data_IF_507953007695
#
_entry.id   IF_507953007695
#
_cell.length_a   1.000
_cell.length_b   1.000
_cell.length_c   1.000
_cell.angle_alpha   90.00
_cell.angle_beta   90.00
_cell.angle_gamma   90.00
#
_symmetry.space_group_name_H-M   'P 1'
#
loop_
_entity.id
_entity.type
_entity.pdbx_description
1 polymer ?
#
# COMPACT_ATOMS: atom_id res chain seq x y z
N UNK A 1 -9.36 14.33 -7.39
CA UNK A 1 -10.38 13.14 -6.81
C UNK A 1 -8.66 12.39 -6.43
N UNK A 2 -8.31 12.03 -5.34
CA UNK A 2 -7.33 11.08 -5.19
C UNK A 2 -8.44 9.12 -5.46
N UNK A 3 -7.46 8.94 -6.58
CA UNK A 3 -8.50 7.68 -6.83
C UNK A 3 -7.48 6.62 -5.51
N UNK A 4 -8.01 6.46 -4.87
CA UNK A 4 -7.69 5.18 -3.32
C UNK A 4 -7.20 3.60 -4.10
N UNK A 5 -5.89 3.41 -4.38
CA UNK A 5 -5.82 2.33 -5.39
C UNK A 5 -5.89 1.30 -4.10
N UNK A 6 -5.65 0.19 -4.88
CA UNK A 6 -5.72 -0.93 -3.76
C UNK A 6 -4.04 -1.69 -3.50
N UNK A 7 -3.98 -2.47 -2.71
CA UNK A 7 -2.81 -3.16 -2.84
C UNK A 7 -1.93 -3.38 -3.80
N UNK A 8 -0.50 -2.99 -3.95
CA UNK A 8 0.33 -2.90 -5.31
C UNK A 8 0.90 -4.38 -5.14
N UNK A 9 1.49 -4.84 -6.00
CA UNK A 9 1.84 -6.68 -5.42
C UNK A 9 3.05 -6.18 -4.81
N UNK A 10 3.81 -4.96 -5.36
CA UNK A 10 5.21 -4.88 -4.47
C UNK A 10 4.94 -4.41 -3.02
N UNK A 11 4.03 -4.13 -2.28
CA UNK A 11 4.00 -4.06 -1.16
C UNK A 11 3.55 -5.08 -0.48
N UNK A 12 3.63 -6.31 -0.98
CA UNK A 12 3.57 -7.88 -0.70
C UNK A 12 4.72 -8.49 0.13
N UNK A 13 4.80 -9.20 1.38
CA UNK A 13 5.80 -9.63 2.32
C UNK A 13 5.53 -11.25 1.58
N UNK A 14 4.41 -11.53 2.54
CA UNK A 14 4.32 -12.97 2.18
C UNK A 14 2.98 -13.33 1.62
N UNK A 15 2.99 -14.31 1.56
CA UNK A 15 1.69 -15.37 1.87
C UNK A 15 1.25 -16.04 3.09
N UNK A 16 0.16 -15.96 3.72
CA UNK A 16 -0.52 -16.70 4.79
C UNK A 16 -1.65 -17.68 4.44
N UNK A 17 -1.03 -18.75 5.20
CA UNK A 17 -2.26 -19.98 4.86
C UNK A 17 -3.40 -19.84 6.57
N UNK A 18 -4.57 -19.42 6.73
CA UNK A 18 -5.12 -19.58 7.78
C UNK A 18 -6.57 -19.96 7.81
N UNK A 19 -6.57 -21.09 8.35
CA UNK A 19 -8.30 -21.66 8.42
C UNK A 19 -8.32 -22.16 6.95
N UNK A 20 -8.11 -22.75 6.30
CA UNK A 20 -7.92 -23.05 4.73
C UNK A 20 -8.48 -21.67 3.88
N UNK A 21 -8.21 -20.75 3.99
CA UNK A 21 -7.96 -19.40 3.34
C UNK A 21 -6.51 -18.55 3.42
N UNK A 22 -6.10 -18.42 2.14
CA UNK A 22 -4.96 -17.72 1.92
C UNK A 22 -5.12 -16.74 2.13
N UNK A 23 -4.29 -15.94 2.67
CA UNK A 23 -4.24 -14.31 2.99
C UNK A 23 -3.00 -13.95 2.49
N UNK A 24 -2.88 -12.73 2.29
CA UNK A 24 -1.40 -11.63 1.87
C UNK A 24 -1.36 -10.87 2.88
N UNK A 25 0.02 -11.13 3.02
CA UNK A 25 0.63 -10.01 4.09
C UNK A 25 1.25 -8.69 3.70
N UNK A 26 0.33 -7.35 3.73
CA UNK A 26 1.21 -6.63 2.91
C UNK A 26 1.65 -5.71 3.39
N UNK A 27 2.04 -4.09 3.84
CA UNK A 27 2.55 -3.56 4.00
C UNK A 27 2.35 -1.98 3.53
N UNK A 28 2.07 -0.98 4.01
CA UNK A 28 2.10 0.77 3.73
C UNK A 28 2.96 1.03 4.55
N UNK A 29 2.32 2.70 4.61
CA UNK A 29 2.96 3.23 5.51
C UNK A 29 2.45 3.72 7.01
N UNK A 30 1.24 2.27 7.41
CA UNK A 30 0.64 3.07 8.51
C UNK A 30 0.50 1.62 9.04
N UNK A 31 1.35 0.50 8.95
CA UNK A 31 1.55 -0.75 9.31
C UNK A 31 0.94 -1.97 8.32
N UNK A 32 1.39 -2.71 9.28
CA UNK A 32 0.88 -4.25 8.51
C UNK A 32 -0.44 -4.07 8.18
N UNK A 33 -0.76 -5.21 7.13
CA UNK A 33 -2.16 -5.62 7.03
C UNK A 33 -2.51 -7.29 6.61
N UNK A 34 -3.48 -7.46 6.32
CA UNK A 34 -3.83 -8.77 5.81
C UNK A 34 -4.63 -8.18 4.69
N UNK A 35 -4.56 -9.02 2.89
CA UNK A 35 -5.07 -8.66 1.94
C UNK A 35 -5.31 -9.91 1.63
N UNK A 36 -6.22 -10.07 -0.07
CA UNK A 36 -5.99 -11.20 -0.29
C UNK A 36 -5.75 -10.49 -2.15
N UNK A 37 -6.26 -11.84 -2.56
CA UNK A 37 -5.68 -11.94 -3.86
C UNK A 37 -6.49 -10.40 -4.89
N UNK A 38 -7.99 -10.79 -4.36
CA UNK A 38 -8.59 -9.66 -5.38
C UNK A 38 -9.12 -8.02 -5.33
N UNK A 39 -7.75 -8.05 -4.21
CA UNK A 39 -7.61 -6.46 -3.80
C UNK A 39 -6.31 -6.26 -4.51
N UNK A 40 -5.19 -7.28 -5.03
CA UNK A 40 -3.61 -6.84 -5.70
C UNK A 40 -4.07 -6.61 -6.45
N UNK A 41 -3.31 -5.58 -7.31
CA UNK A 41 -2.28 -5.01 -8.37
C UNK A 41 -4.12 -4.71 -9.40
N UNK A 42 -5.30 -4.09 -8.70
CA UNK A 42 -6.42 -4.08 -9.15
C UNK A 42 -6.70 -2.48 -8.41
N UNK A 43 -7.73 -1.71 -9.65
CA UNK A 43 -8.25 -0.48 -9.22
C UNK A 43 -9.57 -0.60 -8.49
N UNK A 44 -9.50 -1.43 -7.50
CA UNK A 44 -10.26 -1.92 -6.23
C UNK A 44 -9.74 -1.33 -5.00
N UNK A 45 -10.49 -0.37 -4.19
CA UNK A 45 -9.97 0.22 -2.44
C UNK A 45 -9.91 -0.96 -1.97
N UNK A 46 -8.32 -1.45 -1.57
CA UNK A 46 -8.44 -2.43 -0.59
C UNK A 46 -8.97 -2.23 0.99
N UNK A 47 -10.48 -2.71 1.26
CA UNK A 47 -10.85 -2.56 2.53
C UNK A 47 -9.75 -2.41 3.98
N UNK A 48 -9.07 -3.87 3.46
CA UNK A 48 -7.78 -3.97 4.56
C UNK A 48 -7.18 -3.46 5.14
N UNK A 49 -6.44 -2.96 3.68
CA UNK A 49 -5.61 -1.77 3.75
C UNK A 49 -6.31 -0.08 4.53
N UNK A 50 -7.40 0.15 3.82
CA UNK A 50 -8.22 1.80 4.84
C UNK A 50 -9.01 1.23 6.29
N UNK A 51 -9.06 -0.23 6.57
CA UNK A 51 -10.28 0.09 7.62
C UNK A 51 -8.71 -0.23 8.92
N UNK A 52 -9.10 0.39 9.65
CA UNK A 52 -8.24 0.32 11.21
C UNK A 52 -9.22 -0.89 11.99
N UNK A 53 -10.38 -1.33 11.77
CA UNK A 53 -11.03 -2.52 12.16
C UNK A 53 -9.63 -3.80 12.52
N UNK A 54 -9.71 -4.08 10.06
CA UNK A 54 -8.81 -4.92 9.72
C UNK A 54 -7.23 -5.04 10.30
N UNK A 55 -6.97 -4.07 10.57
CA UNK A 55 -5.63 -3.91 10.75
C UNK A 55 -5.05 -4.84 12.50
N UNK A 56 -6.40 -4.17 13.21
CA UNK A 56 -5.88 -4.51 14.68
C UNK A 56 -6.12 -5.82 15.36
N UNK A 57 -6.50 -6.69 14.24
CA UNK A 57 -6.60 -8.49 14.41
C UNK A 57 -4.71 -8.84 13.94
N UNK A 58 -4.33 -7.96 12.99
CA UNK A 58 -3.30 -8.71 12.70
C UNK A 58 -1.86 -9.04 13.51
N UNK A 59 -1.42 -8.18 14.31
CA UNK A 59 -0.50 -8.26 15.15
C UNK A 59 -0.75 -9.47 16.15
N UNK A 60 -2.26 -9.80 16.46
CA UNK A 60 -2.57 -10.90 17.09
C UNK A 60 -2.13 -12.20 16.34
N UNK A 61 -2.50 -12.33 14.87
CA UNK A 61 -2.78 -13.00 14.15
C UNK A 61 -1.05 -13.61 13.73
N UNK A 62 -0.43 -12.25 13.64
CA UNK A 62 1.35 -13.27 13.80
C UNK A 62 1.59 -13.49 14.89
N UNK A 63 1.22 -13.21 15.96
CA UNK A 63 2.06 -13.69 17.00
C UNK A 63 1.49 -15.15 17.26
N UNK A 64 0.11 -15.57 16.57
CA UNK A 64 -0.49 -16.61 16.96
C UNK A 64 0.41 -17.68 15.92
N UNK A 65 1.29 -17.11 14.90
CA UNK A 65 2.02 -17.85 13.67
C UNK A 65 3.07 -17.80 13.84
N UNK A 66 3.51 -17.71 14.90
CA UNK A 66 5.15 -16.84 15.49
C UNK A 66 6.14 -15.95 14.96
N UNK A 67 5.07 -15.27 14.17
CA UNK A 67 5.65 -14.00 13.42
C UNK A 67 5.57 -12.83 14.18
N UNK A 68 7.62 -12.05 14.20
CA UNK A 68 7.45 -10.70 15.02
C UNK A 68 6.69 -9.41 14.13
N UNK A 69 5.43 -9.36 14.63
CA UNK A 69 5.00 -7.50 13.53
C UNK A 69 6.27 -6.55 13.90
N UNK A 70 6.79 -6.39 14.83
CA UNK A 70 7.19 -5.09 14.32
C UNK A 70 8.85 -5.95 13.73
N UNK A 71 9.35 -6.75 13.83
CA UNK A 71 10.74 -6.92 13.01
C UNK A 71 10.28 -7.23 11.24
N UNK A 72 9.19 -8.17 10.83
CA UNK A 72 8.42 -7.70 9.97
C UNK A 72 8.44 -6.32 8.77
N UNK A 73 7.62 -5.11 9.81
CA UNK A 73 7.93 -3.98 9.79
C UNK A 73 8.79 -3.43 9.26
N UNK A 74 9.88 -3.25 10.19
CA UNK A 74 11.36 -2.95 10.24
C UNK A 74 12.17 -3.21 9.29
N UNK A 75 11.65 -4.89 8.63
CA UNK A 75 12.72 -5.17 7.56
C UNK A 75 12.16 -5.33 6.60
N UNK A 76 10.82 -4.76 6.35
CA UNK A 76 10.27 -4.73 4.73
C UNK A 76 9.39 -3.27 4.69
N UNK A 77 10.46 -2.39 5.33
CA UNK A 77 10.01 -0.76 4.96
C UNK A 77 9.96 -0.37 3.52
N UNK A 78 10.95 -1.01 2.80
CA UNK A 78 11.66 -0.82 1.74
C UNK A 78 10.30 -1.19 1.08
N UNK A 79 9.25 -2.10 0.89
CA UNK A 79 8.16 -2.10 0.17
C UNK A 79 7.44 -1.33 0.12
N UNK A 80 7.44 -0.21 1.02
CA UNK A 80 6.58 0.75 1.37
C UNK A 80 6.27 1.48 -0.09
N UNK A 81 5.04 1.56 -0.62
CA UNK A 81 5.04 2.49 -2.11
C UNK A 81 4.41 3.57 -1.18
N UNK A 82 5.53 4.75 -1.33
CA UNK A 82 4.94 6.19 -1.08
C UNK A 82 4.14 6.97 -2.30
N UNK A 83 2.72 7.01 -2.18
CA UNK A 83 2.20 7.67 -2.94
C UNK A 83 2.79 9.20 -3.12
N UNK A 84 3.77 9.17 -3.12
CA UNK A 84 3.77 10.23 -4.12
C UNK A 84 3.17 10.50 -5.33
N UNK A 85 2.67 11.07 -5.50
CA UNK A 85 1.35 11.02 -6.65
C UNK A 85 2.82 12.22 -7.36
N UNK A 86 3.21 11.49 -8.09
CA UNK A 86 4.53 12.07 -9.39
C UNK A 86 3.73 13.58 -9.54
N UNK A 87 3.80 14.59 -9.04
CA UNK A 87 3.39 15.76 -8.97
C UNK A 87 4.38 16.12 -10.51
N UNK A 88 4.10 15.78 -11.97
CA UNK A 88 4.49 15.88 -13.44
C UNK A 88 4.86 17.58 -13.01
N UNK A 89 6.29 17.25 -12.67
CA UNK A 89 7.23 18.93 -12.88
C UNK A 89 6.80 19.76 -13.77
N UNK A 90 5.21 20.29 -14.37
CA UNK A 90 5.45 21.29 -15.24
C UNK A 90 6.25 22.32 -15.02
N UNK A 91 7.21 22.23 -15.72
CA UNK A 91 8.29 23.18 -15.76
C UNK A 91 7.89 24.57 -15.83
N UNK A 92 7.83 25.71 -15.43
CA UNK A 92 7.16 27.10 -15.38
C UNK A 92 7.51 28.08 -16.60
N UNK A 93 9.18 26.96 -17.26
CA UNK A 93 9.76 28.10 -18.08
C UNK A 93 9.00 27.91 -19.32
N UNK A 94 8.62 26.99 -19.43
CA UNK A 94 7.89 26.68 -21.34
C UNK A 94 6.08 27.97 -21.44
N UNK A 95 5.75 28.46 -20.34
CA UNK A 95 4.75 29.18 -20.86
C UNK A 95 4.79 30.63 -20.57
N UNK A 96 5.98 31.20 -20.52
CA UNK A 96 5.95 32.50 -21.00
C UNK A 96 6.82 33.02 -22.19
N UNK A 97 5.92 32.58 -23.16
CA UNK A 97 6.21 32.83 -24.29
C UNK A 97 5.02 32.75 -25.41
N UNK A 98 3.86 33.04 -25.17
CA UNK A 98 2.55 33.47 -26.36
C UNK A 98 1.82 34.76 -25.74
N UNK A 99 2.61 35.97 -25.57
CA UNK A 99 1.80 37.08 -24.91
C UNK A 99 3.00 38.31 -25.26
N UNK A 100 3.40 38.66 -26.65
CA UNK A 100 3.75 39.81 -27.44
C UNK A 100 3.64 39.38 -29.49
N UNK A 101 2.47 39.72 -29.96
CA UNK A 101 2.59 40.68 -30.88
C UNK A 101 1.14 40.89 -30.77
N UNK A 102 1.09 42.27 -30.98
CA UNK A 102 1.31 43.11 -31.46
C UNK A 102 0.81 43.40 -33.16
#
# INVERSE_FOLDING_TARGET
MATRFGTTPEMIIQSIEENDTTFLLAIDSTGLYMTTHNYVGKHLADRNRYSNAARQDVAARLDALGLNAEELWKNNQHLIQSETASAKKVNPLKASKRGSKG
#
